data_IF_457559425647
#
_entry.id   IF_457559425647
#
_cell.length_a   1.000
_cell.length_b   1.000
_cell.length_c   1.000
_cell.angle_alpha   90.00
_cell.angle_beta   90.00
_cell.angle_gamma   90.00
#
_symmetry.space_group_name_H-M   'P 1'
#
loop_
_entity.id
_entity.type
_entity.pdbx_description
1 polymer ?
#
# COMPACT_ATOMS: atom_id res chain seq x y z
N UNK A 1 -23.64 41.80 45.96
CA UNK A 1 -24.28 41.53 44.33
C UNK A 1 -23.48 40.82 43.74
N UNK A 2 -23.40 39.16 43.43
CA UNK A 2 -22.86 38.49 43.00
C UNK A 2 -23.38 38.56 41.28
N UNK A 3 -22.68 38.92 40.25
CA UNK A 3 -22.87 38.64 38.65
C UNK A 3 -22.99 37.45 38.57
N UNK A 4 -23.55 36.81 38.26
CA UNK A 4 -23.50 35.18 37.44
C UNK A 4 -23.54 35.68 36.21
N UNK A 5 -22.33 35.07 35.51
CA UNK A 5 -22.02 35.31 34.05
C UNK A 5 -23.17 34.25 33.38
N UNK A 6 -23.99 34.23 33.20
CA UNK A 6 -24.98 33.12 32.35
C UNK A 6 -24.28 32.36 30.91
N UNK A 7 -23.47 31.08 31.50
CA UNK A 7 -23.07 30.54 30.44
C UNK A 7 -24.05 29.78 29.29
N UNK A 8 -24.08 30.27 28.43
CA UNK A 8 -25.62 29.82 27.94
C UNK A 8 -24.49 28.52 26.86
N UNK A 9 -24.83 27.05 27.25
CA UNK A 9 -24.37 26.25 26.25
C UNK A 9 -24.56 26.48 24.82
N UNK A 10 -22.89 26.18 24.62
CA UNK A 10 -22.40 26.22 22.82
C UNK A 10 -23.57 25.14 22.24
N UNK A 11 -24.30 25.96 21.45
CA UNK A 11 -25.50 25.26 20.22
C UNK A 11 -24.53 23.82 19.55
N UNK A 12 -25.84 23.13 19.47
CA UNK A 12 -24.81 22.11 17.94
C UNK A 12 -24.14 23.32 17.13
N UNK A 13 -23.14 22.64 16.71
CA UNK A 13 -22.34 23.24 15.46
C UNK A 13 -23.42 22.73 14.06
N UNK A 14 -23.42 23.55 13.45
CA UNK A 14 -24.14 22.85 12.01
C UNK A 14 -23.61 22.01 10.99
N UNK A 15 -23.61 20.86 11.06
CA UNK A 15 -22.86 20.78 10.14
C UNK A 15 -22.82 20.97 8.63
N UNK A 16 -21.27 21.37 8.74
CA UNK A 16 -21.69 21.88 7.46
C UNK A 16 -21.92 20.72 6.20
N UNK A 17 -22.76 21.71 5.18
CA UNK A 17 -23.43 20.75 3.74
C UNK A 17 -22.64 20.02 3.10
N UNK A 18 -22.72 19.08 2.26
CA UNK A 18 -22.10 18.25 1.55
C UNK A 18 -21.07 18.86 0.54
N UNK A 19 -22.18 19.72 0.13
CA UNK A 19 -21.87 20.65 -1.42
C UNK A 19 -20.38 21.55 -0.75
N UNK A 20 -20.42 22.15 0.35
CA UNK A 20 -19.83 23.13 0.93
C UNK A 20 -18.25 22.47 1.20
N UNK A 21 -18.48 21.13 1.38
CA UNK A 21 -17.18 19.97 1.69
C UNK A 21 -16.28 19.89 0.53
N UNK A 22 -17.49 19.64 -0.73
CA UNK A 22 -17.13 19.83 -2.45
C UNK A 22 -16.13 20.71 -2.96
N UNK A 23 -17.08 21.87 -2.52
CA UNK A 23 -16.10 23.01 -2.85
C UNK A 23 -15.31 23.45 -2.19
N UNK A 24 -14.43 23.28 -1.22
CA UNK A 24 -13.38 23.42 -0.52
C UNK A 24 -12.09 22.70 -1.61
N UNK A 25 -12.56 21.15 -1.85
CA UNK A 25 -11.75 20.41 -2.56
C UNK A 25 -11.06 20.90 -3.83
N UNK A 26 -12.56 21.77 -4.69
CA UNK A 26 -12.38 21.51 -5.60
C UNK A 26 -11.47 22.84 -5.90
N UNK A 27 -11.22 24.08 -4.63
CA UNK A 27 -10.65 25.15 -4.59
C UNK A 27 -9.42 24.38 -4.20
N UNK A 28 -9.22 23.75 -3.62
CA UNK A 28 -7.51 23.04 -3.18
C UNK A 28 -7.50 22.22 -4.17
N UNK A 29 -7.89 21.72 -5.14
CA UNK A 29 -7.51 21.29 -6.43
C UNK A 29 -6.65 22.10 -7.18
N UNK A 30 -7.78 23.01 -7.69
CA UNK A 30 -7.14 24.28 -8.56
C UNK A 30 -6.46 24.86 -8.02
N UNK A 31 -5.82 25.05 -6.35
CA UNK A 31 -4.96 25.69 -6.34
C UNK A 31 -3.63 24.76 -6.62
N UNK A 32 -3.54 23.83 -6.46
CA UNK A 32 -2.73 22.41 -6.54
C UNK A 32 -2.19 22.01 -7.59
N UNK A 33 -2.66 22.78 -8.92
CA UNK A 33 -3.14 22.56 -10.20
C UNK A 33 -1.48 21.52 -10.92
N UNK A 34 -0.76 22.51 -10.93
CA UNK A 34 0.90 22.38 -11.11
C UNK A 34 1.39 21.04 -10.43
N UNK A 35 1.31 20.78 -9.23
CA UNK A 35 2.00 20.24 -8.39
C UNK A 35 1.19 18.63 -8.79
N UNK A 36 -0.37 18.67 -8.87
CA UNK A 36 -1.04 17.65 -9.13
C UNK A 36 -0.33 17.24 -10.59
N UNK A 37 -0.69 17.67 -11.69
CA UNK A 37 0.18 17.43 -13.21
C UNK A 37 1.18 16.70 -13.23
N UNK A 38 2.02 17.63 -12.11
CA UNK A 38 3.63 16.54 -11.47
C UNK A 38 3.46 15.43 -11.40
N UNK A 39 2.74 15.01 -10.42
CA UNK A 39 2.42 14.09 -9.82
C UNK A 39 1.34 12.77 -10.82
N UNK A 40 0.39 13.68 -10.96
CA UNK A 40 0.03 12.56 -12.78
C UNK A 40 0.76 11.91 -13.62
N UNK A 41 1.60 12.97 -13.88
CA UNK A 41 2.87 12.41 -15.31
C UNK A 41 3.58 11.57 -14.44
N UNK A 42 4.30 11.36 -13.14
CA UNK A 42 5.08 10.85 -12.61
C UNK A 42 4.49 9.24 -12.08
N UNK A 43 3.13 8.90 -11.86
CA UNK A 43 2.26 8.44 -11.64
C UNK A 43 1.99 7.55 -13.00
N UNK A 44 1.87 8.23 -14.44
CA UNK A 44 1.57 7.74 -15.22
C UNK A 44 2.47 6.87 -15.86
N UNK A 45 4.31 7.43 -15.64
CA UNK A 45 5.37 7.12 -16.37
C UNK A 45 5.88 5.44 -15.60
N UNK A 46 5.08 5.31 -14.22
CA UNK A 46 5.25 4.55 -13.36
C UNK A 46 3.94 2.83 -13.64
N UNK A 47 3.32 4.04 -14.05
CA UNK A 47 2.19 2.78 -15.01
C UNK A 47 2.62 2.30 -16.07
N UNK A 48 3.31 3.04 -17.08
CA UNK A 48 3.79 2.68 -18.51
C UNK A 48 5.13 1.42 -18.18
N UNK A 49 5.78 1.81 -17.14
CA UNK A 49 6.98 0.98 -16.70
C UNK A 49 6.58 -0.46 -16.26
N UNK A 50 5.20 -0.30 -15.27
CA UNK A 50 4.94 -1.54 -14.61
C UNK A 50 3.95 -2.32 -15.78
N UNK A 51 3.16 -1.98 -16.58
CA UNK A 51 2.81 -2.43 -17.97
C UNK A 51 3.89 -3.03 -18.99
N UNK A 52 4.82 -2.68 -19.33
CA UNK A 52 5.90 -2.95 -19.77
C UNK A 52 6.63 -4.14 -19.48
N UNK A 53 7.07 -3.83 -18.09
CA UNK A 53 7.72 -4.23 -16.84
C UNK A 53 7.50 -6.18 -16.61
N UNK A 54 8.02 -7.01 -16.06
CA UNK A 54 7.91 -7.90 -15.50
C UNK A 54 6.43 -8.01 -14.75
N UNK A 55 5.46 -9.25 -14.46
CA UNK A 55 4.11 -9.37 -13.87
C UNK A 55 5.04 -9.09 -12.01
N UNK A 56 6.06 -9.82 -11.81
CA UNK A 56 6.28 -9.81 -10.42
C UNK A 56 6.81 -8.38 -9.77
N UNK A 57 6.70 -7.40 -10.65
CA UNK A 57 7.04 -5.68 -10.17
C UNK A 57 5.71 -5.20 -9.68
N UNK A 58 4.91 -5.70 -9.69
CA UNK A 58 3.66 -5.11 -9.06
C UNK A 58 3.67 -5.76 -8.02
N UNK A 59 3.78 -7.16 -7.69
CA UNK A 59 3.53 -8.16 -6.13
C UNK A 59 4.94 -7.49 -4.99
N UNK A 60 5.99 -7.06 -5.74
CA UNK A 60 6.92 -6.45 -5.43
C UNK A 60 6.69 -5.44 -4.63
N UNK A 61 6.46 -4.44 -5.44
CA UNK A 61 5.92 -3.15 -5.03
C UNK A 61 4.90 -3.17 -3.56
N UNK A 62 3.62 -3.91 -4.06
CA UNK A 62 2.57 -4.14 -3.50
C UNK A 62 3.19 -4.49 -1.91
N UNK A 63 4.76 -5.50 -1.65
CA UNK A 63 5.06 -6.05 -0.33
C UNK A 63 5.38 -4.82 0.26
N UNK A 64 6.60 -3.86 -0.75
CA UNK A 64 7.39 -2.81 0.04
C UNK A 64 6.36 -1.83 0.27
N UNK A 65 5.10 -1.40 -0.46
CA UNK A 65 4.04 -0.71 0.49
C UNK A 65 3.03 -0.91 1.48
N UNK A 66 2.54 -2.18 1.47
CA UNK A 66 1.85 -2.87 2.28
C UNK A 66 2.76 -2.52 3.58
N UNK A 67 4.12 -3.33 3.60
CA UNK A 67 4.89 -3.38 5.41
C UNK A 67 4.96 -1.79 5.22
N UNK A 68 5.58 -0.90 4.70
CA UNK A 68 5.40 0.79 5.15
C UNK A 68 4.00 1.15 5.70
N UNK A 69 3.09 0.98 4.80
CA UNK A 69 1.55 1.15 5.60
C UNK A 69 1.28 0.73 6.92
N UNK A 70 2.15 -0.68 6.92
CA UNK A 70 1.41 -1.20 8.41
C UNK A 70 2.54 -0.59 9.83
N UNK A 71 3.65 0.56 9.47
CA UNK A 71 4.36 1.40 10.21
C UNK A 71 2.99 2.35 10.45
N UNK A 72 2.16 2.88 9.89
CA UNK A 72 1.31 3.99 9.75
C UNK A 72 -0.09 3.79 10.67
N UNK A 73 -0.28 2.29 10.03
CA UNK A 73 -1.25 1.27 10.96
C UNK A 73 -1.09 1.52 12.43
N UNK A 74 -0.15 1.56 12.79
CA UNK A 74 0.55 0.56 14.37
C UNK A 74 1.10 -0.51 13.95
N UNK A 75 0.94 -1.28 13.57
CA UNK A 75 1.48 -2.61 13.22
C UNK A 75 2.94 -3.17 13.27
N UNK A 76 3.54 -1.85 12.36
CA UNK A 76 4.93 -2.12 12.54
C UNK A 76 5.49 -3.52 11.77
N UNK A 77 4.87 -4.23 11.14
CA UNK A 77 5.47 -5.22 10.37
C UNK A 77 6.52 -5.22 9.67
N UNK A 78 7.79 -5.98 9.30
CA UNK A 78 8.59 -5.74 8.31
C UNK A 78 8.16 -7.04 7.12
N UNK A 79 8.60 -6.13 5.69
CA UNK A 79 8.76 -6.79 4.78
C UNK A 79 9.11 -8.28 4.77
N UNK A 80 9.94 -8.79 5.44
CA UNK A 80 10.75 -10.05 5.93
C UNK A 80 9.65 -11.34 6.63
N UNK A 81 8.98 -10.47 7.51
CA UNK A 81 7.85 -11.21 8.10
C UNK A 81 7.14 -11.25 7.40
N UNK A 82 6.19 -10.39 6.57
CA UNK A 82 5.05 -10.50 6.01
C UNK A 82 5.30 -11.29 5.10
N UNK A 83 6.48 -11.73 4.21
CA UNK A 83 6.54 -12.71 2.80
C UNK A 83 6.93 -13.94 3.51
N UNK A 84 7.68 -14.08 4.85
CA UNK A 84 7.20 -15.98 5.62
C UNK A 84 5.90 -16.13 5.81
N UNK A 85 5.15 -15.30 6.46
CA UNK A 85 3.67 -15.71 6.51
C UNK A 85 2.89 -15.51 5.23
N UNK A 86 3.07 -14.62 4.62
CA UNK A 86 2.31 -14.95 2.88
C UNK A 86 2.49 -16.30 2.58
N UNK A 87 4.01 -16.74 1.92
CA UNK A 87 4.64 -17.74 1.56
C UNK A 87 4.25 -19.44 1.99
N UNK A 88 4.94 -19.16 3.67
CA UNK A 88 4.48 -20.62 4.32
C UNK A 88 3.88 -20.33 5.63
N UNK A 89 2.80 -19.46 5.45
CA UNK A 89 1.96 -19.21 6.60
C UNK A 89 2.56 -19.56 8.13
N UNK A 90 3.39 -18.84 8.10
CA UNK A 90 4.64 -19.10 9.43
C UNK A 90 4.01 -17.19 10.33
N UNK A 91 4.07 -17.63 11.55
CA UNK A 91 3.69 -16.63 12.36
C UNK A 91 4.57 -16.97 13.68
N UNK A 92 5.70 -16.04 14.22
CA UNK A 92 6.13 -15.71 15.23
C UNK A 92 5.40 -16.16 16.00
N UNK A 93 5.72 -16.28 17.55
CA UNK A 93 5.57 -16.39 18.76
C UNK A 93 5.03 -15.53 19.51
N UNK A 94 5.69 -13.92 18.78
CA UNK A 94 4.94 -12.28 19.19
C UNK A 94 4.08 -12.15 18.13
N UNK A 95 3.67 -12.69 17.14
CA UNK A 95 3.44 -12.28 16.29
C UNK A 95 1.61 -11.90 16.40
N UNK A 96 0.59 -10.76 15.47
CA UNK A 96 -0.72 -10.81 15.81
C UNK A 96 -0.94 -11.00 14.67
N UNK A 97 -1.51 -12.58 14.34
CA UNK A 97 -1.65 -13.03 13.66
C UNK A 97 -3.04 -12.63 12.69
N UNK A 98 -3.88 -10.97 13.39
CA UNK A 98 -4.50 -10.38 13.22
C UNK A 98 -4.24 -9.42 12.53
N UNK A 99 -3.07 -8.66 12.88
CA UNK A 99 -1.97 -7.61 11.87
C UNK A 99 -1.42 -8.06 10.97
N UNK A 100 -0.71 -9.23 10.74
CA UNK A 100 -0.51 -10.48 9.13
C UNK A 100 -1.80 -10.54 8.75
N UNK A 101 -2.74 -11.09 8.87
CA UNK A 101 -3.99 -10.87 8.13
C UNK A 101 -4.11 -9.48 7.37
N UNK A 102 -4.20 -8.92 8.14
CA UNK A 102 -5.00 -7.04 7.70
C UNK A 102 -3.71 -6.83 6.68
N UNK A 103 -2.07 -6.91 6.95
CA UNK A 103 -1.25 -6.14 6.14
C UNK A 103 -1.26 -7.29 4.14
N UNK A 104 -1.78 -8.48 4.81
CA UNK A 104 -1.57 -9.45 3.93
C UNK A 104 -2.71 -9.40 2.68
N UNK A 105 -4.07 -8.48 3.33
CA UNK A 105 -5.44 -8.42 2.87
C UNK A 105 -4.33 -7.23 2.03
N UNK A 106 -4.14 -6.12 2.63
CA UNK A 106 -3.55 -5.31 1.86
C UNK A 106 -2.13 -5.27 0.71
N UNK A 107 -1.80 -6.33 0.66
CA UNK A 107 -0.66 -6.90 -0.81
C UNK A 107 -1.65 -7.43 -1.67
N UNK A 108 -2.70 -8.22 -1.21
CA UNK A 108 -3.89 -8.92 -2.05
C UNK A 108 -4.48 -7.90 -2.79
N UNK A 109 -4.63 -6.96 -2.40
CA UNK A 109 -5.61 -5.40 -3.04
C UNK A 109 -4.87 -4.58 -3.76
N UNK A 110 -3.76 -4.32 -3.15
CA UNK A 110 -2.67 -3.63 -3.96
C UNK A 110 -2.35 -3.96 -4.91
N UNK A 111 -2.21 -6.03 -5.26
CA UNK A 111 -1.53 -7.17 -6.24
C UNK A 111 -2.32 -6.43 -7.56
N UNK A 112 -3.82 -7.11 -6.91
CA UNK A 112 -4.68 -7.23 -8.29
C UNK A 112 -6.61 -7.17 -7.55
N UNK A 113 -6.64 -7.33 -8.70
CA UNK A 113 -8.37 -7.14 -8.33
C UNK A 113 -9.17 -6.46 -8.75
N UNK A 114 -11.07 -6.14 -8.66
CA UNK A 114 -11.13 -5.24 -8.49
C UNK A 114 -11.29 -3.76 -7.98
N UNK A 115 -11.68 -2.46 -8.25
CA UNK A 115 -10.92 -0.64 -7.56
C UNK A 115 -12.40 -1.29 -6.86
N UNK A 116 -11.74 -0.08 -5.91
CA UNK A 116 -13.13 0.22 -4.02
C UNK A 116 -14.15 0.61 -4.48
N UNK A 117 -14.32 1.86 -5.74
CA UNK A 117 -15.51 2.59 -5.97
C UNK A 117 -16.62 1.27 -6.23
N UNK A 118 -16.16 0.27 -7.31
CA UNK A 118 -17.24 -0.52 -8.11
C UNK A 118 -18.39 -1.21 -6.55
N UNK A 119 -17.56 -1.53 -5.77
CA UNK A 119 -18.16 -2.40 -4.88
C UNK A 119 -17.14 -2.14 -3.49
N UNK A 120 -17.61 -1.27 -2.30
CA UNK A 120 -16.84 -1.15 -1.44
C UNK A 120 -16.84 -2.20 -0.55
N UNK A 121 -17.53 -2.72 -0.17
CA UNK A 121 -18.37 -4.10 1.14
C UNK A 121 -17.43 -4.78 0.43
N UNK A 122 -17.41 -5.54 -1.08
CA UNK A 122 -16.56 -6.68 -1.53
C UNK A 122 -15.27 -6.22 -1.78
N UNK A 123 -14.51 -5.20 -1.93
CA UNK A 123 -13.36 -4.44 -1.59
C UNK A 123 -12.49 -5.04 -0.52
N UNK A 124 -13.49 -4.76 0.79
CA UNK A 124 -12.92 -4.85 2.23
C UNK A 124 -13.22 -6.11 2.69
N UNK A 125 -13.57 -6.99 2.20
CA UNK A 125 -13.91 -8.19 2.58
C UNK A 125 -15.33 -8.06 3.52
N UNK A 126 -15.73 -7.06 3.54
CA UNK A 126 -16.53 -6.70 5.05
C UNK A 126 -18.36 -6.99 3.91
N UNK A 127 -18.71 -7.32 5.48
CA UNK A 127 -20.67 -7.80 5.22
C UNK A 127 -20.83 -7.50 6.73
N UNK A 128 -22.22 -7.12 6.46
CA UNK A 128 -23.27 -6.96 8.08
C UNK A 128 -23.55 -8.03 8.83
N UNK A 129 -23.91 -8.54 9.53
CA UNK A 129 -24.02 -9.63 10.56
C UNK A 129 -25.54 -9.85 10.40
N UNK A 130 -25.62 -10.83 9.74
CA UNK A 130 -27.35 -11.28 10.01
C UNK A 130 -28.20 -10.84 11.47
N UNK A 131 -27.52 -10.70 12.56
CA UNK A 131 -28.61 -10.76 13.64
C UNK A 131 -27.83 -9.21 14.22
N UNK A 132 -27.61 -8.16 13.56
CA UNK A 132 -27.77 -6.63 13.86
C UNK A 132 -28.97 -6.39 14.16
N UNK A 133 -28.42 -5.50 15.51
CA UNK A 133 -29.68 -4.38 15.98
C UNK A 133 -30.35 -3.57 15.37
N UNK A 134 -31.58 -3.89 15.57
CA UNK A 134 -32.29 -2.04 14.39
C UNK A 134 -31.82 -1.11 14.62
N UNK A 135 -30.84 -0.36 15.84
CA UNK A 135 -30.66 0.43 16.25
C UNK A 135 -29.27 0.74 15.70
N UNK A 136 -28.00 0.04 15.27
CA UNK A 136 -26.97 0.21 14.90
C UNK A 136 -27.02 0.27 13.31
N UNK A 137 -26.65 1.39 12.76
CA UNK A 137 -26.32 1.91 10.80
C UNK A 137 -25.20 0.54 10.33
N UNK A 138 -26.39 -0.06 9.41
CA UNK A 138 -25.49 -0.96 8.79
C UNK A 138 -23.82 -0.30 7.78
N UNK A 139 -22.96 -1.86 7.92
CA UNK A 139 -21.42 -0.98 7.17
C UNK A 139 -22.35 -0.67 5.72
N UNK A 140 -23.13 -1.35 5.26
CA UNK A 140 -23.51 -1.45 3.91
C UNK A 140 -24.09 -0.14 3.30
N UNK A 141 -24.65 0.61 4.51
CA UNK A 141 -25.43 1.86 4.46
C UNK A 141 -24.51 3.30 4.32
N UNK A 142 -23.36 3.04 5.42
CA UNK A 142 -22.53 3.83 6.15
C UNK A 142 -21.27 3.90 4.71
N UNK A 143 -21.13 3.00 3.59
CA UNK A 143 -20.34 2.74 2.86
C UNK A 143 -20.72 3.16 1.19
N UNK A 144 -22.47 3.04 1.28
CA UNK A 144 -23.26 3.66 0.15
C UNK A 144 -23.03 4.90 0.08
N UNK A 145 -22.93 5.14 1.62
CA UNK A 145 -22.85 7.08 1.69
C UNK A 145 -21.47 7.62 1.75
N UNK A 146 -20.53 6.68 1.80
CA UNK A 146 -19.07 7.19 1.55
C UNK A 146 -18.97 7.19 0.30
N UNK A 147 -19.52 6.15 -0.61
CA UNK A 147 -19.61 5.96 -2.32
C UNK A 147 -20.21 6.97 -3.59
N UNK A 148 -21.06 7.20 -2.46
CA UNK A 148 -22.46 8.52 -3.17
C UNK A 148 -21.10 10.01 -3.04
N UNK A 149 -20.71 10.34 -2.21
CA UNK A 149 -20.07 11.13 -1.75
C UNK A 149 -18.94 11.39 -3.12
N UNK A 150 -17.80 10.27 -2.85
CA UNK A 150 -17.10 10.04 -3.68
C UNK A 150 -17.42 10.09 -5.54
N UNK A 151 -18.66 9.78 -6.31
CA UNK A 151 -19.66 10.16 -7.47
C UNK A 151 -20.02 11.54 -7.75
N UNK A 152 -20.26 12.20 -6.01
CA UNK A 152 -20.82 13.47 -6.05
C UNK A 152 -19.20 14.36 -6.69
N UNK A 153 -18.06 13.37 -6.44
CA UNK A 153 -17.03 14.02 -6.85
C UNK A 153 -16.05 13.91 -7.73
N UNK A 154 -16.80 13.65 -8.92
CA UNK A 154 -16.29 12.38 -9.89
C UNK A 154 -15.56 13.44 -10.74
N UNK A 155 -15.93 15.64 -10.79
CA UNK A 155 -15.11 15.90 -11.47
C UNK A 155 -13.70 16.31 -11.53
N UNK A 156 -13.42 16.08 -9.67
CA UNK A 156 -12.49 16.29 -9.52
C UNK A 156 -11.17 14.95 -9.97
N UNK A 157 -9.70 15.61 -9.92
CA UNK A 157 -8.73 14.42 -10.45
C UNK A 157 -9.06 13.33 -9.41
N UNK A 158 -8.41 11.68 -10.23
CA UNK A 158 -8.76 10.87 -9.22
C UNK A 158 -7.53 10.89 -8.07
N UNK A 159 -6.60 11.20 -8.17
CA UNK A 159 -5.59 11.57 -6.80
C UNK A 159 -5.78 12.36 -5.90
N UNK A 160 -7.16 13.81 -6.50
CA UNK A 160 -7.36 14.51 -5.14
C UNK A 160 -8.72 14.13 -4.40
N UNK A 161 -9.61 13.11 -5.64
CA UNK A 161 -10.32 12.49 -4.78
C UNK A 161 -9.74 11.28 -3.85
N UNK A 162 -9.15 10.47 -4.40
CA UNK A 162 -8.31 9.62 -3.49
C UNK A 162 -7.86 10.06 -2.14
N UNK A 163 -7.49 11.50 -2.29
CA UNK A 163 -6.77 12.44 -1.13
C UNK A 163 -7.87 12.89 0.05
N UNK A 164 -9.12 13.09 -0.69
CA UNK A 164 -10.50 13.31 0.12
C UNK A 164 -10.81 12.17 0.50
N UNK A 165 -11.18 11.29 0.02
CA UNK A 165 -11.74 10.07 0.27
C UNK A 165 -11.11 9.64 1.50
N UNK A 166 -10.34 9.73 1.48
CA UNK A 166 -8.79 8.94 2.80
C UNK A 166 -9.30 9.70 3.91
N UNK A 167 -9.58 10.99 4.02
CA UNK A 167 -9.60 12.30 5.16
C UNK A 167 -11.30 12.04 5.30
N UNK A 168 -12.20 11.51 4.14
CA UNK A 168 -13.69 11.32 5.11
C UNK A 168 -13.66 10.07 5.45
N UNK A 169 -12.80 9.42 5.58
CA UNK A 169 -13.10 8.02 5.40
C UNK A 169 -13.67 7.64 7.22
N UNK A 170 -12.94 8.16 7.80
CA UNK A 170 -13.44 8.03 9.64
C UNK A 170 -14.89 8.51 9.46
N UNK A 171 -14.94 10.15 9.10
CA UNK A 171 -16.25 11.15 8.97
C UNK A 171 -17.31 10.22 8.70
N UNK A 172 -17.21 9.01 7.79
CA UNK A 172 -18.56 8.07 7.27
C UNK A 172 -18.56 7.22 8.16
N UNK A 173 -17.68 7.09 9.36
CA UNK A 173 -18.27 5.88 10.01
C UNK A 173 -17.42 4.48 9.86
N UNK A 174 -16.52 4.67 8.72
CA UNK A 174 -15.90 3.26 8.33
C UNK A 174 -14.91 3.31 9.19
N UNK A 175 -14.33 3.68 9.72
CA UNK A 175 -13.15 3.91 11.00
C UNK A 175 -13.31 2.70 12.21
N UNK A 176 -14.18 1.52 11.95
CA UNK A 176 -13.81 0.33 12.74
C UNK A 176 -12.81 -0.57 12.34
N UNK A 177 -11.85 -1.07 13.44
CA UNK A 177 -11.25 -2.06 12.88
C UNK A 177 -9.88 -2.15 11.46
N UNK A 178 -9.46 -1.70 11.69
CA UNK A 178 -7.69 -1.63 11.45
C UNK A 178 -7.86 -0.31 9.86
N UNK A 179 -8.78 0.42 9.52
CA UNK A 179 -9.21 1.42 9.55
C UNK A 179 -8.34 2.19 8.66
N UNK A 180 -6.89 2.24 9.05
CA UNK A 180 -5.67 3.61 8.21
C UNK A 180 -5.24 2.89 7.47
N UNK A 181 -5.21 1.20 7.27
CA UNK A 181 -4.57 0.37 6.38
C UNK A 181 -5.70 0.06 5.25
N UNK A 182 -7.14 -0.01 5.41
CA UNK A 182 -8.03 0.33 4.84
C UNK A 182 -8.47 1.53 3.93
N UNK A 183 -8.81 2.33 4.88
CA UNK A 183 -8.50 3.84 3.93
C UNK A 183 -7.28 4.08 2.90
N UNK A 184 -6.24 3.70 3.55
CA UNK A 184 -4.64 4.05 2.88
C UNK A 184 -4.53 3.49 1.36
N UNK A 185 -5.06 1.64 1.23
CA UNK A 185 -5.04 0.91 0.16
C UNK A 185 -6.24 1.53 -0.61
N UNK A 186 -7.46 2.14 -0.18
CA UNK A 186 -8.47 2.32 -0.73
C UNK A 186 -7.89 3.49 -1.66
N UNK A 187 -7.91 4.49 -0.99
CA UNK A 187 -7.03 5.92 -2.06
C UNK A 187 -5.99 5.63 -2.54
N UNK A 188 -4.67 4.53 -2.56
CA UNK A 188 -3.76 4.19 -3.71
C UNK A 188 -4.61 4.04 -4.77
N UNK A 189 -5.47 2.77 -4.41
CA UNK A 189 -6.78 2.13 -5.88
C UNK A 189 -6.87 2.97 -6.79
N UNK A 190 -7.93 4.16 -6.06
CA UNK A 190 -8.95 5.29 -6.46
C UNK A 190 -7.61 6.41 -7.50
N UNK A 191 -6.45 6.46 -6.73
CA UNK A 191 -5.86 7.50 -7.59
C UNK A 191 -5.03 7.32 -8.93
N UNK A 192 -4.79 5.25 -9.13
CA UNK A 192 -4.38 4.50 -9.72
C UNK A 192 -5.37 3.98 -10.67
N UNK A 193 -6.78 4.58 -10.55
CA UNK A 193 -8.19 3.54 -11.26
C UNK A 193 -7.95 4.11 -13.09
N UNK A 194 -7.27 4.84 -13.20
CA UNK A 194 -7.21 4.90 -14.96
C UNK A 194 -5.99 4.43 -15.59
N UNK A 195 -5.23 3.43 -14.14
CA UNK A 195 -4.08 3.37 -14.87
C UNK A 195 -3.79 1.40 -15.71
N UNK A 196 -3.22 1.33 -16.50
CA UNK A 196 -3.05 -0.01 -16.92
C UNK A 196 -2.49 -0.93 -16.19
N UNK A 197 -0.93 -0.26 -16.18
CA UNK A 197 0.21 -1.03 -15.21
C UNK A 197 0.19 -0.80 -14.08
N UNK A 198 -0.46 0.41 -13.59
CA UNK A 198 0.05 0.27 -11.91
C UNK A 198 -1.77 0.30 -11.20
N UNK A 199 -1.65 -0.97 -10.45
CA UNK A 199 -2.71 -1.36 -9.73
C UNK A 199 -3.29 -0.54 -8.75
N UNK A 200 -2.03 0.46 -7.69
CA UNK A 200 -2.08 1.38 -6.92
C UNK A 200 -1.02 2.76 -7.06
N UNK A 201 -1.40 3.47 -6.67
CA UNK A 201 -0.48 4.89 -6.35
C UNK A 201 0.61 4.55 -5.02
N UNK A 202 1.47 4.84 -5.25
CA UNK A 202 2.47 4.68 -3.98
C UNK A 202 2.13 5.88 -3.17
N UNK A 203 1.68 5.77 -2.04
CA UNK A 203 1.73 6.69 -1.07
C UNK A 203 2.69 6.43 0.40
N UNK A 204 2.97 5.48 0.61
CA UNK A 204 4.20 5.28 1.58
C UNK A 204 5.04 4.65 1.26
N UNK A 205 5.87 4.38 0.48
CA UNK A 205 6.98 4.07 -0.07
C UNK A 205 8.09 5.27 0.56
N UNK A 206 8.75 5.08 1.49
CA UNK A 206 9.68 6.00 1.52
C UNK A 206 9.21 6.98 2.89
N UNK A 207 8.10 6.75 3.57
CA UNK A 207 7.58 7.66 4.55
C UNK A 207 6.19 7.93 4.73
N UNK A 208 5.67 7.82 5.73
CA UNK A 208 3.96 8.52 5.80
C UNK A 208 3.67 9.24 5.98
N UNK A 209 4.14 10.65 5.92
CA UNK A 209 4.12 11.90 6.32
C UNK A 209 3.07 12.67 5.94
N UNK A 210 2.57 12.19 4.68
CA UNK A 210 1.42 12.71 3.83
C UNK A 210 -0.22 12.06 4.00
N UNK A 211 -0.36 11.11 5.08
CA UNK A 211 -1.23 10.14 5.80
C UNK A 211 -2.04 11.24 7.04
N UNK A 212 -1.22 12.42 7.20
CA UNK A 212 -1.05 12.69 8.43
C UNK A 212 -2.75 13.28 8.99
N UNK A 213 -3.56 13.11 9.55
CA UNK A 213 -5.08 13.89 9.66
C UNK A 213 -4.56 15.17 10.60
N UNK A 214 -5.01 16.58 9.59
CA UNK A 214 -5.48 18.16 10.45
C UNK A 214 -5.64 18.65 8.92
N UNK A 215 -5.71 20.36 9.49
CA UNK A 215 -5.88 21.17 8.56
C UNK A 215 -6.94 20.95 7.40
N UNK A 216 -7.06 22.57 6.82
CA UNK A 216 -7.86 22.87 5.76
C UNK A 216 -7.52 21.37 4.21
N UNK A 217 -8.70 21.45 3.50
CA UNK A 217 -8.30 19.96 2.43
C UNK A 217 -7.24 20.95 1.73
N UNK A 218 -6.97 22.17 1.20
CA UNK A 218 -5.51 22.40 0.66
C UNK A 218 -4.07 21.98 1.44
N UNK A 219 -3.96 22.01 2.76
CA UNK A 219 -3.03 21.60 3.28
C UNK A 219 -3.24 20.44 3.28
N UNK A 220 -3.98 19.39 3.39
CA UNK A 220 -3.79 18.01 2.89
C UNK A 220 -3.53 17.69 1.82
N UNK A 221 -3.99 18.16 0.58
CA UNK A 221 -3.81 18.35 -0.49
C UNK A 221 -2.67 18.02 -1.07
N UNK A 222 -1.89 19.37 -0.46
CA UNK A 222 -0.88 19.65 -0.89
C UNK A 222 0.39 18.64 -0.09
N UNK A 223 0.23 18.10 1.08
CA UNK A 223 0.69 17.26 1.85
C UNK A 223 1.21 15.72 1.33
N UNK A 224 -0.43 15.23 0.74
CA UNK A 224 -0.41 13.91 -0.07
C UNK A 224 0.27 14.56 -1.28
N UNK A 225 0.11 14.79 -2.72
CA UNK A 225 1.10 15.42 -3.37
C UNK A 225 2.31 15.36 -3.20
N UNK A 226 2.87 16.10 -2.26
CA UNK A 226 4.56 16.12 -1.90
C UNK A 226 4.83 14.55 -1.59
N UNK A 227 4.09 14.02 -0.78
CA UNK A 227 4.37 12.72 -0.51
C UNK A 227 4.12 11.49 -1.60
N UNK A 228 3.01 11.49 -2.49
CA UNK A 228 2.94 10.65 -3.49
C UNK A 228 3.79 10.98 -4.43
N UNK A 229 4.38 12.14 -4.76
CA UNK A 229 5.44 12.64 -5.70
C UNK A 229 7.19 11.89 -5.36
N UNK A 230 7.29 11.94 -3.85
CA UNK A 230 8.45 11.11 -3.41
C UNK A 230 8.22 9.57 -3.51
N UNK A 231 7.30 9.35 -3.03
CA UNK A 231 6.50 7.51 -3.27
C UNK A 231 6.89 7.14 -4.70
N UNK A 232 6.07 8.04 -5.38
CA UNK A 232 6.16 7.42 -7.37
C UNK A 232 7.89 7.22 -6.83
N UNK A 233 8.67 8.46 -6.99
CA UNK A 233 10.41 8.48 -7.49
C UNK A 233 10.69 7.45 -6.71
N UNK A 234 10.77 7.03 -5.29
CA UNK A 234 10.74 5.38 -4.34
C UNK A 234 10.54 4.85 -5.35
N UNK A 235 9.27 4.21 -5.40
CA UNK A 235 9.42 3.13 -6.88
C UNK A 235 10.00 3.00 -8.13
N UNK A 236 9.75 4.04 -8.87
CA UNK A 236 10.95 3.90 -9.85
C UNK A 236 12.31 3.58 -9.45
N UNK A 237 12.88 4.33 -8.72
CA UNK A 237 14.40 3.76 -8.23
C UNK A 237 14.17 2.20 -7.96
N UNK A 238 13.49 1.77 -7.32
CA UNK A 238 13.37 0.46 -6.70
C UNK A 238 13.13 -0.75 -8.07
N UNK A 239 12.37 -0.25 -9.08
CA UNK A 239 12.06 -0.54 -10.27
C UNK A 239 13.23 -1.05 -10.90
N UNK A 240 14.36 0.11 -10.82
CA UNK A 240 15.70 0.59 -12.13
C UNK A 240 16.73 -0.18 -10.92
N UNK A 241 16.39 -0.60 -9.95
CA UNK A 241 17.66 -1.03 -9.50
C UNK A 241 17.78 -2.92 -8.80
N UNK A 242 16.51 -2.71 -9.11
CA UNK A 242 16.08 -4.49 -9.04
C UNK A 242 16.51 -5.16 -11.16
N UNK A 243 15.67 -4.00 -11.93
CA UNK A 243 16.23 -4.21 -13.33
C UNK A 243 18.04 -4.31 -13.44
N UNK A 244 19.35 -3.84 -12.93
CA UNK A 244 20.01 -3.76 -12.78
C UNK A 244 20.27 -4.65 -12.56
N UNK A 245 19.77 -4.85 -11.17
CA UNK A 245 20.49 -6.65 -10.55
C UNK A 245 20.11 -7.62 -11.08
N UNK A 246 18.69 -7.84 -12.06
CA UNK A 246 18.25 -8.74 -12.83
C UNK A 246 19.32 -9.28 -13.47
N UNK A 247 19.79 -8.28 -14.54
CA UNK A 247 20.49 -8.23 -15.49
C UNK A 247 22.26 -8.45 -15.09
N UNK A 248 22.60 -8.12 -13.74
CA UNK A 248 23.60 -8.66 -13.48
C UNK A 248 23.77 -9.93 -13.23
N UNK A 249 22.62 -10.19 -12.44
CA UNK A 249 22.86 -11.76 -11.71
C UNK A 249 22.79 -13.17 -13.62
N UNK A 250 21.66 -12.03 -13.98
CA UNK A 250 21.63 -13.29 -15.50
C UNK A 250 23.00 -13.90 -16.11
N UNK A 251 24.32 -12.69 -16.23
CA UNK A 251 25.22 -12.67 -16.68
C UNK A 251 26.19 -13.45 -16.07
N UNK A 252 26.53 -13.21 -14.96
CA UNK A 252 27.30 -14.17 -13.67
C UNK A 252 26.84 -15.27 -13.01
N UNK A 253 25.56 -15.97 -13.24
CA UNK A 253 24.66 -16.92 -13.00
C UNK A 253 24.81 -17.91 -14.28
N UNK A 254 25.34 -17.54 -15.87
CA UNK A 254 25.46 -18.19 -16.79
C UNK A 254 26.12 -19.82 -16.58
N UNK A 255 27.11 -19.29 -16.19
CA UNK A 255 27.82 -20.73 -15.75
C UNK A 255 27.21 -21.80 -14.71
N UNK A 256 26.33 -21.67 -14.58
CA UNK A 256 25.50 -22.58 -13.54
C UNK A 256 24.18 -23.21 -14.89
N UNK A 257 24.11 -24.84 -14.09
CA UNK A 257 23.22 -25.53 -14.98
C UNK A 257 22.25 -26.03 -14.20
N UNK A 258 20.96 -26.27 -14.83
CA UNK A 258 19.82 -26.61 -14.07
C UNK A 258 18.54 -25.48 -14.26
N UNK A 259 17.60 -25.60 -13.44
CA UNK A 259 15.97 -24.77 -13.15
C UNK A 259 16.36 -24.17 -12.21
N UNK A 260 17.14 -23.86 -11.01
CA UNK A 260 17.10 -23.49 -9.71
C UNK A 260 17.69 -22.44 -10.19
N UNK A 261 19.02 -21.92 -10.77
CA UNK A 261 19.69 -20.33 -10.91
C UNK A 261 18.12 -19.74 -11.73
N UNK A 262 17.60 -20.24 -12.36
CA UNK A 262 16.85 -19.54 -13.21
C UNK A 262 15.72 -19.02 -12.22
N UNK A 263 15.04 -20.11 -11.93
CA UNK A 263 14.00 -19.75 -10.89
C UNK A 263 14.27 -19.10 -9.30
N UNK A 264 15.17 -18.96 -9.08
CA UNK A 264 15.88 -18.61 -7.91
C UNK A 264 15.75 -16.71 -8.12
N UNK A 265 16.73 -16.63 -9.65
CA UNK A 265 16.40 -15.32 -10.38
C UNK A 265 15.07 -14.40 -9.82
N UNK A 266 13.84 -15.12 -10.78
CA UNK A 266 12.70 -14.71 -10.43
C UNK A 266 11.65 -14.66 -9.61
N UNK A 267 12.25 -15.26 -8.65
CA UNK A 267 12.00 -15.25 -7.12
C UNK A 267 12.57 -14.07 -6.67
N UNK A 268 13.65 -13.54 -6.50
CA UNK A 268 14.60 -12.51 -5.95
C UNK A 268 14.07 -10.98 -6.51
N UNK A 269 13.13 -11.09 -7.94
CA UNK A 269 12.95 -10.21 -8.31
C UNK A 269 11.26 -9.35 -8.17
N UNK A 270 10.38 -10.55 -8.01
CA UNK A 270 9.32 -10.87 -7.17
C UNK A 270 9.28 -10.51 -6.06
N UNK A 271 10.31 -11.43 -5.04
CA UNK A 271 10.13 -11.33 -3.66
C UNK A 271 11.17 -9.73 -3.10
N UNK A 272 10.92 -9.08 -2.18
CA UNK A 272 12.04 -8.00 -1.79
C UNK A 272 12.82 -8.67 -0.79
N UNK A 273 12.33 -9.97 -0.28
CA UNK A 273 12.98 -10.38 0.74
C UNK A 273 12.92 -12.09 0.40
N UNK A 274 13.36 -13.33 0.78
CA UNK A 274 13.45 -14.79 1.04
C UNK A 274 14.00 -14.88 1.79
N UNK A 275 13.62 -16.24 2.51
CA UNK A 275 14.50 -17.69 2.75
C UNK A 275 14.89 -18.61 2.19
N UNK A 276 15.35 -19.56 2.46
CA UNK A 276 15.74 -20.94 1.97
C UNK A 276 14.05 -21.81 1.92
N UNK A 277 13.52 -21.47 2.87
CA UNK A 277 11.95 -22.08 3.00
C UNK A 277 11.26 -21.86 1.76
N UNK A 278 11.13 -20.00 1.78
CA UNK A 278 10.03 -20.02 0.65
C UNK A 278 10.80 -19.83 -0.32
N UNK A 279 12.07 -20.18 -1.05
CA UNK A 279 12.68 -20.05 -2.04
C UNK A 279 12.54 -21.60 -2.35
N UNK A 280 12.32 -22.21 -1.78
CA UNK A 280 11.87 -23.95 -2.08
C UNK A 280 10.82 -23.84 -1.92
N UNK A 281 9.59 -23.44 -1.59
CA UNK A 281 8.16 -23.48 -1.71
C UNK A 281 7.87 -22.76 -2.89
N UNK A 282 8.25 -21.70 -3.33
CA UNK A 282 8.29 -21.08 -4.57
C UNK A 282 8.52 -21.60 -5.85
N UNK A 283 9.80 -22.09 -5.95
CA UNK A 283 10.44 -22.83 -6.79
C UNK A 283 10.41 -24.18 -7.53
N UNK A 284 9.65 -24.92 -5.99
CA UNK A 284 9.51 -26.26 -5.95
C UNK A 284 11.21 -27.30 -6.03
N UNK A 285 12.42 -26.38 -5.96
CA UNK A 285 13.29 -27.33 -6.36
C UNK A 285 13.87 -27.27 -4.85
N UNK A 286 14.63 -28.67 -4.44
CA UNK A 286 14.96 -29.18 -3.15
C UNK A 286 15.16 -28.03 -2.31
N UNK A 287 15.55 -27.83 -1.04
CA UNK A 287 16.02 -27.23 0.14
C UNK A 287 18.02 -27.32 -0.19
N UNK A 288 18.23 -27.94 -0.57
CA UNK A 288 20.34 -28.43 -0.48
C UNK A 288 20.18 -27.75 -1.83
N UNK A 289 19.70 -27.51 -3.19
CA UNK A 289 19.83 -27.01 -4.16
C UNK A 289 19.55 -25.51 -4.08
N UNK A 290 18.47 -25.08 -3.29
CA UNK A 290 18.45 -23.22 -2.86
C UNK A 290 19.82 -23.26 -1.98
N UNK A 291 20.10 -23.99 -0.60
CA UNK A 291 21.17 -23.71 -0.11
C UNK A 291 22.22 -23.27 -1.08
N UNK A 292 22.74 -24.02 -1.32
CA UNK A 292 24.06 -24.02 -2.20
C UNK A 292 23.88 -22.94 -3.52
N UNK A 293 22.54 -22.94 -3.78
CA UNK A 293 22.61 -21.42 -5.13
C UNK A 293 22.90 -20.08 -3.79
N UNK A 294 21.90 -19.92 -2.95
CA UNK A 294 21.93 -18.76 -2.18
C UNK A 294 23.63 -18.59 -1.60
N UNK A 295 24.41 -19.94 -1.21
CA UNK A 295 25.40 -19.57 -1.04
C UNK A 295 26.18 -18.93 -1.83
N UNK A 296 26.41 -19.65 -2.86
CA UNK A 296 26.53 -19.36 -3.95
C UNK A 296 26.78 -17.38 -4.01
N UNK A 297 25.43 -17.69 -4.27
CA UNK A 297 25.10 -15.77 -4.60
C UNK A 297 25.12 -14.77 -3.89
N UNK A 298 25.32 -14.67 -2.58
CA UNK A 298 26.17 -14.66 -0.95
C UNK A 298 27.22 -13.95 -1.51
N UNK A 299 28.39 -15.39 -1.92
CA UNK A 299 29.80 -15.51 -2.12
C UNK A 299 30.46 -14.17 -3.14
N UNK A 300 29.15 -14.08 -3.78
CA UNK A 300 29.54 -12.86 -4.80
C UNK A 300 28.80 -11.85 -4.41
N UNK A 301 28.21 -11.78 -3.41
CA UNK A 301 27.41 -9.92 -3.05
C UNK A 301 26.74 -9.86 -4.31
N UNK A 302 25.84 -10.86 -4.37
CA UNK A 302 24.54 -10.54 -5.43
C UNK A 302 23.09 -10.52 -4.74
N UNK A 303 23.52 -11.58 -3.24
CA UNK A 303 21.97 -10.87 -2.73
C UNK A 303 22.91 -10.71 -1.20
N UNK A 304 22.63 -9.88 0.02
CA UNK A 304 22.57 -9.98 1.36
C UNK A 304 21.79 -10.65 2.28
N UNK A 305 22.15 -11.02 2.93
CA UNK A 305 22.00 -11.74 4.21
C UNK A 305 21.61 -10.70 5.35
N UNK A 306 20.19 -10.30 5.87
CA UNK A 306 19.91 -8.96 6.42
C UNK A 306 19.07 -9.62 7.66
N UNK A 307 18.85 -10.85 8.20
CA UNK A 307 18.07 -11.19 9.29
C UNK A 307 19.76 -11.52 10.15
N UNK A 308 19.27 -10.86 11.77
CA UNK A 308 20.37 -11.17 12.61
C UNK A 308 19.92 -12.41 13.39
N UNK A 309 20.10 -12.65 14.43
CA UNK A 309 19.77 -14.12 15.52
C UNK A 309 18.41 -14.67 15.13
N UNK A 310 17.78 -14.40 14.04
CA UNK A 310 16.12 -14.93 13.99
C UNK A 310 15.81 -16.62 13.96
N UNK A 311 15.14 -17.38 13.38
CA UNK A 311 14.86 -18.83 13.44
C UNK A 311 15.21 -19.17 11.88
N UNK A 312 15.34 -18.13 10.97
CA UNK A 312 14.93 -17.82 9.54
C UNK A 312 16.09 -16.85 9.22
N UNK A 313 16.93 -17.45 8.32
CA UNK A 313 18.18 -16.79 7.58
C UNK A 313 17.04 -15.61 6.17
N UNK A 314 17.04 -14.62 6.08
CA UNK A 314 16.78 -13.75 5.04
C UNK A 314 17.53 -13.12 4.20
N UNK A 315 17.40 -13.20 3.78
CA UNK A 315 18.33 -12.63 2.37
C UNK A 315 17.26 -11.32 1.26
N UNK A 316 18.16 -10.55 0.65
CA UNK A 316 17.61 -9.61 -0.48
C UNK A 316 18.64 -9.61 -1.48
N UNK A 317 17.89 -8.98 -2.80
CA UNK A 317 18.95 -8.91 -3.85
C UNK A 317 19.98 -7.75 -3.29
N UNK A 318 21.25 -7.96 -3.58
CA UNK A 318 22.22 -6.64 -3.21
C UNK A 318 22.25 -5.43 -4.45
N UNK A 319 21.12 -4.70 -4.62
CA UNK A 319 20.61 -3.48 -4.99
C UNK A 319 21.58 -2.34 -4.56
N UNK A 320 21.95 -1.56 -5.50
CA UNK A 320 23.41 -0.21 -5.24
C UNK A 320 22.25 0.56 -3.67
N UNK A 321 22.72 0.36 -2.80
CA UNK A 321 22.42 1.74 -2.04
C UNK A 321 23.20 2.84 -1.84
#
# INVERSE_FOLDING_TARGET
MDEDHDDLPLGPRAEPCETAVLDDWRKAEASNAARLARVAGRLGALDDRLWRGPDGWRHRLALIEAADLSWFAGERIGPDRLALWISLRLSGVQDDTGALARVGWAVRRLTAGPGAVVDLSAFLDRRDPDNMSNEAEPFADRASSWTGMMAQAADLHPITRACMGFHLWSLAGLGQHGDRMEAAVTAARIAACEGKGAVFAPLALGGTGGLRAGGPPADRLERWLVRMETAGLTAMRHLDDIEAWSAQVVTEMSALSGKTPAALRAVLTEWPFISAAMAEALTGASRAAIQRNLAWMEARGLIREVTGQGRFRMWRAATGS
#
